data_IF_665766913330
#
_entry.id   IF_665766913330
#
_cell.length_a   1.000
_cell.length_b   1.000
_cell.length_c   1.000
_cell.angle_alpha   90.00
_cell.angle_beta   90.00
_cell.angle_gamma   90.00
#
_symmetry.space_group_name_H-M   'P 1'
#
loop_
_entity.id
_entity.type
_entity.pdbx_description
1 polymer ?
#
# COMPACT_ATOMS: atom_id res chain seq x y z
N UNK A 1 14.94 33.10 22.81
CA UNK A 1 15.56 32.08 21.55
C UNK A 1 17.06 31.81 21.90
N UNK A 2 17.95 32.19 22.71
CA UNK A 2 19.06 31.17 22.54
C UNK A 2 19.12 29.95 23.70
N UNK A 3 17.98 30.03 24.70
CA UNK A 3 17.92 28.87 25.58
C UNK A 3 16.56 27.90 24.73
N UNK A 4 15.86 27.81 24.03
CA UNK A 4 14.94 27.47 23.12
C UNK A 4 16.24 26.80 22.04
N UNK A 5 17.25 26.98 21.40
CA UNK A 5 18.40 27.07 19.98
C UNK A 5 19.11 25.97 21.21
N UNK A 6 19.24 26.00 22.73
CA UNK A 6 20.34 25.20 23.17
C UNK A 6 19.90 23.64 23.58
N UNK A 7 18.24 24.37 24.12
CA UNK A 7 17.02 23.23 24.23
C UNK A 7 16.91 22.54 22.92
N UNK A 8 16.72 22.76 21.62
CA UNK A 8 16.47 22.28 20.50
C UNK A 8 17.65 21.79 20.09
N UNK A 9 18.76 22.01 19.91
CA UNK A 9 20.13 21.51 19.34
C UNK A 9 20.40 19.87 19.72
N UNK A 10 19.96 19.63 20.98
CA UNK A 10 20.77 18.15 21.15
C UNK A 10 19.43 17.01 20.87
N UNK A 11 17.79 18.04 20.52
CA UNK A 11 16.92 16.99 20.04
C UNK A 11 17.22 16.51 18.59
N UNK A 12 18.25 17.17 17.81
CA UNK A 12 18.50 16.95 16.50
C UNK A 12 19.52 15.06 16.61
N UNK A 13 19.64 14.89 17.45
CA UNK A 13 20.21 13.70 17.66
C UNK A 13 19.17 12.41 18.22
N UNK A 14 17.49 12.88 18.21
CA UNK A 14 16.56 11.91 18.30
C UNK A 14 15.83 11.24 17.55
N UNK A 15 16.97 10.47 16.54
CA UNK A 15 16.41 9.56 15.50
C UNK A 15 17.08 8.06 15.93
N UNK A 16 16.59 7.57 15.30
CA UNK A 16 17.52 6.26 15.74
C UNK A 16 18.67 5.61 14.98
N UNK A 17 19.62 5.31 16.62
CA UNK A 17 20.81 5.42 16.64
C UNK A 17 21.36 6.87 17.00
N UNK A 18 20.74 7.94 17.17
CA UNK A 18 21.38 8.66 17.76
C UNK A 18 21.08 8.89 19.66
N UNK A 19 21.93 9.52 20.17
CA UNK A 19 21.87 9.72 21.29
C UNK A 19 20.83 10.36 22.33
N UNK A 20 19.86 10.80 21.74
CA UNK A 20 19.15 11.26 22.28
C UNK A 20 17.65 10.31 22.50
N UNK A 21 17.62 9.80 21.06
CA UNK A 21 16.88 8.75 21.04
C UNK A 21 17.08 7.25 22.04
N UNK A 22 18.37 7.00 22.24
CA UNK A 22 18.40 6.04 23.10
C UNK A 22 18.20 6.26 24.70
N UNK A 23 18.69 7.78 24.86
CA UNK A 23 18.22 8.38 26.40
C UNK A 23 16.68 8.13 26.43
N UNK A 24 16.15 9.22 25.74
CA UNK A 24 14.23 8.38 25.76
C UNK A 24 13.60 7.76 25.47
N UNK A 25 14.34 6.37 25.28
CA UNK A 25 14.25 5.05 24.81
C UNK A 25 14.23 4.49 26.58
N UNK A 26 15.50 4.58 26.80
CA UNK A 26 15.84 4.13 28.39
C UNK A 26 14.78 5.12 29.29
N UNK A 27 13.58 6.05 29.43
CA UNK A 27 12.96 6.51 30.00
C UNK A 27 11.28 6.23 29.36
N UNK A 28 10.96 4.98 28.74
CA UNK A 28 10.10 4.50 28.05
C UNK A 28 9.13 5.35 27.25
N UNK A 29 10.02 6.20 26.22
CA UNK A 29 9.68 6.78 24.95
C UNK A 29 9.10 5.89 23.61
N UNK A 30 7.91 5.49 23.56
CA UNK A 30 6.99 4.85 22.46
C UNK A 30 7.27 5.32 21.12
N UNK A 31 8.15 5.55 20.26
CA UNK A 31 8.19 6.54 18.99
C UNK A 31 7.17 4.93 18.20
N UNK A 32 5.74 4.86 17.89
CA UNK A 32 4.87 4.04 17.25
C UNK A 32 4.65 4.91 16.33
N UNK A 33 4.38 6.38 15.54
CA UNK A 33 3.55 7.00 14.59
C UNK A 33 2.69 6.57 13.99
N UNK A 34 2.09 5.65 14.64
CA UNK A 34 0.81 4.78 14.34
C UNK A 34 -0.25 5.37 14.26
N UNK A 35 -0.89 6.52 15.94
CA UNK A 35 -1.80 6.95 16.25
C UNK A 35 -1.22 8.07 16.91
N UNK A 36 -0.97 9.14 16.43
CA UNK A 36 -0.62 10.12 17.01
C UNK A 36 -1.38 10.81 18.21
N UNK A 37 -2.49 10.66 18.50
CA UNK A 37 -3.60 10.90 19.49
C UNK A 37 -2.99 9.52 20.69
N UNK A 38 -2.98 8.43 20.41
CA UNK A 38 -2.52 7.55 21.33
C UNK A 38 -0.91 8.04 21.70
N UNK A 39 -0.11 8.20 20.57
CA UNK A 39 0.93 8.59 20.82
C UNK A 39 1.50 9.71 22.08
N UNK A 40 0.66 11.00 21.69
CA UNK A 40 0.60 12.09 22.87
C UNK A 40 0.01 11.46 24.15
N UNK A 41 -0.97 10.81 23.96
CA UNK A 41 -1.42 9.63 25.51
C UNK A 41 -0.06 8.88 25.82
N UNK A 42 0.91 8.15 25.69
CA UNK A 42 1.77 7.67 26.35
C UNK A 42 2.85 7.95 26.10
N UNK A 43 3.38 9.37 25.50
CA UNK A 43 4.61 9.95 25.46
C UNK A 43 4.34 11.40 26.29
N UNK A 44 3.30 11.57 26.45
CA UNK A 44 2.84 13.02 26.83
C UNK A 44 3.22 14.18 25.64
N UNK A 45 2.49 15.37 25.86
CA UNK A 45 2.53 16.12 24.40
C UNK A 45 4.18 16.69 24.10
N UNK A 46 4.64 16.75 25.65
CA UNK A 46 6.49 17.36 24.83
C UNK A 46 7.32 16.38 24.11
N UNK A 47 7.15 15.30 24.55
CA UNK A 47 7.79 14.50 24.44
C UNK A 47 7.96 14.08 22.94
N UNK A 48 6.46 14.01 22.61
CA UNK A 48 5.62 13.46 21.29
C UNK A 48 6.22 14.37 20.25
N UNK A 49 5.83 15.78 20.76
CA UNK A 49 6.26 16.85 20.09
C UNK A 49 8.12 16.67 19.42
N UNK A 50 8.82 16.28 20.65
CA UNK A 50 9.93 16.18 20.62
C UNK A 50 10.64 15.02 19.36
N UNK A 51 9.83 13.86 19.47
CA UNK A 51 9.67 13.37 18.46
C UNK A 51 9.91 13.48 16.68
N UNK A 52 9.48 14.30 16.83
CA UNK A 52 9.27 14.83 15.56
C UNK A 52 10.16 15.91 15.03
N UNK A 53 11.42 16.29 15.92
CA UNK A 53 12.04 17.46 15.11
C UNK A 53 12.89 17.17 14.79
N UNK A 54 13.56 15.93 14.73
CA UNK A 54 15.04 14.73 13.67
C UNK A 54 14.52 13.90 13.14
N UNK A 55 13.40 13.91 12.17
CA UNK A 55 13.50 13.03 11.53
C UNK A 55 14.55 13.25 10.44
N UNK A 56 15.18 11.92 10.25
CA UNK A 56 16.26 11.64 8.78
C UNK A 56 15.09 10.75 8.42
N UNK A 57 14.09 11.07 7.29
CA UNK A 57 13.27 10.42 6.60
C UNK A 57 14.56 9.73 5.61
N UNK A 58 15.13 10.23 5.22
CA UNK A 58 16.73 9.53 4.14
C UNK A 58 17.88 9.65 3.65
N UNK A 59 18.70 9.31 3.31
CA UNK A 59 19.89 9.71 3.09
C UNK A 59 19.80 10.84 1.75
N UNK A 60 20.79 12.20 1.85
CA UNK A 60 20.66 12.69 0.40
C UNK A 60 21.83 12.43 -0.49
N UNK A 61 21.15 12.19 -1.37
CA UNK A 61 22.17 11.42 -2.68
C UNK A 61 22.90 12.64 -3.11
N UNK A 62 23.96 12.27 -3.25
CA UNK A 62 25.40 12.93 -3.26
C UNK A 62 25.06 14.48 -4.25
N UNK A 63 24.17 14.39 -5.43
CA UNK A 63 24.57 15.20 -6.65
C UNK A 63 22.97 15.93 -7.16
N UNK A 64 22.28 15.64 -5.33
CA UNK A 64 20.81 16.25 -5.04
C UNK A 64 20.52 17.52 -5.72
N UNK A 65 20.02 18.01 -6.46
CA UNK A 65 20.32 19.96 -7.05
C UNK A 65 18.77 19.97 -7.79
N UNK A 66 19.05 20.67 -8.17
CA UNK A 66 17.37 21.36 -9.26
C UNK A 66 17.77 20.94 -10.44
N UNK A 67 19.01 21.35 -10.85
CA UNK A 67 19.87 20.33 -12.07
C UNK A 67 19.70 18.95 -12.63
N UNK A 68 20.31 18.48 -11.36
CA UNK A 68 19.90 17.06 -11.13
C UNK A 68 18.22 16.42 -11.44
N UNK A 69 17.32 16.88 -10.74
CA UNK A 69 16.16 16.75 -11.16
C UNK A 69 15.33 17.25 -12.13
N UNK A 70 16.12 18.66 -13.01
CA UNK A 70 15.53 18.79 -14.37
C UNK A 70 15.81 17.77 -15.30
N UNK A 71 17.45 17.24 -15.48
CA UNK A 71 17.39 16.12 -15.78
C UNK A 71 17.35 15.22 -15.96
N UNK A 72 16.88 14.56 -14.98
CA UNK A 72 15.38 13.56 -15.08
C UNK A 72 13.93 13.90 -15.71
N UNK A 73 13.45 14.68 -15.42
CA UNK A 73 12.62 15.25 -16.02
C UNK A 73 13.12 15.18 -17.64
N UNK A 74 14.01 15.71 -18.34
CA UNK A 74 14.01 15.94 -19.25
C UNK A 74 14.13 13.85 -20.01
N UNK A 75 15.04 13.08 -18.59
CA UNK A 75 15.55 12.01 -19.54
C UNK A 75 13.89 11.38 -19.84
N UNK A 76 12.97 11.44 -18.68
CA UNK A 76 11.82 10.50 -18.26
C UNK A 76 10.98 10.98 -19.50
N UNK A 77 10.76 12.07 -19.85
CA UNK A 77 10.01 12.93 -20.99
C UNK A 77 10.49 12.01 -22.26
N UNK A 78 11.60 11.90 -22.77
CA UNK A 78 12.09 11.05 -24.08
C UNK A 78 11.61 9.68 -23.77
N UNK A 79 11.62 8.91 -22.01
CA UNK A 79 11.04 7.62 -22.08
C UNK A 79 9.59 7.06 -22.12
N UNK A 80 9.22 8.69 -21.58
CA UNK A 80 7.72 8.47 -21.75
C UNK A 80 6.63 8.66 -23.69
N UNK A 81 7.68 9.65 -23.84
CA UNK A 81 6.75 9.53 -25.39
C UNK A 81 7.19 8.27 -25.89
N UNK A 82 8.51 7.74 -26.01
CA UNK A 82 8.65 6.20 -26.69
C UNK A 82 7.96 5.17 -25.81
N UNK A 83 7.45 4.99 -24.57
CA UNK A 83 6.37 3.91 -23.99
C UNK A 83 4.94 4.31 -24.53
N UNK A 84 4.83 5.79 -24.99
CA UNK A 84 3.47 6.82 -25.42
C UNK A 84 3.38 6.18 -27.01
N UNK A 85 4.01 5.71 -27.93
CA UNK A 85 4.03 5.21 -29.20
C UNK A 85 2.87 3.86 -29.01
N UNK A 86 3.19 3.34 -27.99
CA UNK A 86 2.18 1.93 -28.04
C UNK A 86 1.35 2.05 -27.32
N UNK A 87 0.56 3.07 -26.33
CA UNK A 87 -0.36 3.42 -25.96
C UNK A 87 -1.40 3.85 -26.07
N UNK A 88 -2.17 3.30 -25.91
CA UNK A 88 -3.92 3.55 -26.62
C UNK A 88 -4.97 5.04 -25.95
N UNK A 89 -4.89 4.65 -24.37
CA UNK A 89 -5.55 5.19 -23.64
C UNK A 89 -5.34 6.54 -22.94
N UNK A 90 -5.95 7.25 -22.19
CA UNK A 90 -5.95 8.10 -21.92
C UNK A 90 -6.79 7.64 -19.83
N UNK A 91 -5.77 8.19 -19.08
CA UNK A 91 -6.19 7.52 -17.97
C UNK A 91 -7.01 8.26 -17.36
N UNK A 92 -7.42 10.00 -17.49
CA UNK A 92 -8.07 10.91 -17.15
C UNK A 92 -10.05 9.77 -17.70
N UNK A 93 -10.08 8.87 -18.62
CA UNK A 93 -11.28 8.46 -19.23
C UNK A 93 -11.63 7.61 -18.63
N UNK A 94 -10.76 7.03 -17.96
CA UNK A 94 -10.46 5.24 -17.15
C UNK A 94 -10.98 5.68 -16.17
N UNK A 95 -12.01 4.93 -15.28
CA UNK A 95 -12.72 4.65 -13.80
C UNK A 95 -11.53 3.36 -13.18
N UNK A 96 -10.56 3.71 -12.27
CA UNK A 96 -9.71 3.27 -11.72
C UNK A 96 -9.87 2.91 -10.38
N UNK A 97 -9.88 1.58 -9.71
CA UNK A 97 -10.04 1.25 -8.03
C UNK A 97 -9.00 0.53 -7.44
N UNK A 98 -8.98 1.40 -6.63
CA UNK A 98 -7.31 1.06 -5.70
C UNK A 98 -7.99 0.41 -4.80
N UNK A 99 -8.23 -1.16 -4.21
CA UNK A 99 -8.61 -1.67 -3.17
C UNK A 99 -7.75 -2.28 -2.32
N UNK A 100 -7.15 -1.54 -1.22
CA UNK A 100 -6.74 -1.98 -0.26
C UNK A 100 -7.66 -2.92 0.67
N UNK A 101 -7.52 -4.19 0.62
CA UNK A 101 -7.96 -5.33 1.76
C UNK A 101 -7.07 -5.43 2.90
N UNK A 102 -7.92 -5.06 3.79
CA UNK A 102 -7.59 -5.34 5.14
C UNK A 102 -7.00 -6.52 5.47
N UNK A 103 -5.66 -6.61 6.13
CA UNK A 103 -5.47 -8.04 6.82
C UNK A 103 -5.46 -9.26 5.53
N UNK A 104 -5.95 -9.13 4.08
CA UNK A 104 -5.57 -10.22 3.48
C UNK A 104 -4.41 -11.06 2.93
N UNK A 105 -4.69 -12.23 3.44
CA UNK A 105 -3.80 -13.53 2.38
C UNK A 105 -4.96 -14.29 2.14
N UNK A 106 -4.54 -15.11 1.59
CA UNK A 106 -4.60 -16.50 1.15
C UNK A 106 -4.33 -17.59 2.27
N UNK A 107 -5.27 -18.21 3.05
CA UNK A 107 -4.85 -18.75 4.36
C UNK A 107 -4.37 -19.72 3.83
N UNK A 108 -4.14 -20.95 2.41
CA UNK A 108 -2.95 -21.50 2.08
C UNK A 108 -1.22 -21.15 1.22
N UNK A 109 -1.07 -20.19 1.79
CA UNK A 109 0.12 -19.58 1.97
C UNK A 109 0.98 -19.45 2.99
N UNK A 110 0.04 -19.50 4.43
CA UNK A 110 0.29 -19.78 5.81
C UNK A 110 1.69 -20.37 5.71
N UNK A 111 3.18 -19.86 6.67
CA UNK A 111 3.76 -21.24 6.64
C UNK A 111 2.98 -22.61 7.35
N UNK A 112 3.11 -23.44 7.44
CA UNK A 112 2.99 -24.97 8.13
C UNK A 112 1.61 -25.28 8.50
N UNK A 113 0.49 -24.00 8.02
CA UNK A 113 -0.82 -23.98 7.94
C UNK A 113 -1.46 -25.19 7.32
N UNK A 114 -2.32 -26.15 7.89
CA UNK A 114 -3.64 -26.84 7.31
C UNK A 114 -4.91 -26.55 7.88
N UNK A 115 -5.45 -26.68 6.88
CA UNK A 115 -6.83 -26.66 6.57
C UNK A 115 -7.21 -27.86 6.31
N UNK A 116 -7.80 -28.51 7.25
CA UNK A 116 -9.20 -29.73 6.98
C UNK A 116 -9.41 -29.25 5.64
N UNK A 117 -9.73 -30.79 4.92
CA UNK A 117 -9.75 -30.89 3.35
C UNK A 117 -11.15 -31.06 3.61
N UNK A 118 -12.12 -31.08 4.55
CA UNK A 118 -13.62 -31.30 4.29
C UNK A 118 -13.78 -29.88 4.50
N UNK A 119 -13.72 -29.13 5.38
CA UNK A 119 -13.81 -27.98 4.67
C UNK A 119 -13.68 -27.11 3.81
N UNK A 120 -14.94 -26.02 3.24
CA UNK A 120 -14.97 -25.47 2.28
C UNK A 120 -13.42 -24.74 1.94
N UNK A 121 -13.10 -23.96 0.51
CA UNK A 121 -11.59 -23.40 0.15
C UNK A 121 -12.38 -21.84 0.76
N UNK A 122 -11.58 -21.12 1.83
CA UNK A 122 -12.39 -19.48 1.51
C UNK A 122 -12.25 -18.79 0.91
N UNK A 123 -10.96 -19.09 -0.02
CA UNK A 123 -10.55 -17.98 -1.13
C UNK A 123 -10.62 -18.63 -2.66
N UNK A 124 -11.90 -19.58 -2.52
CA UNK A 124 -11.95 -20.05 -3.97
C UNK A 124 -12.08 -19.28 -5.34
N UNK A 125 -12.97 -18.15 -5.01
CA UNK A 125 -13.00 -16.95 -6.17
C UNK A 125 -11.72 -16.62 -6.40
N UNK A 126 -11.16 -15.91 -5.28
CA UNK A 126 -9.98 -15.03 -5.72
C UNK A 126 -9.03 -15.42 -6.33
N UNK A 127 -8.75 -17.03 -5.64
CA UNK A 127 -7.87 -18.00 -6.70
C UNK A 127 -8.03 -18.04 -8.37
N UNK A 128 -9.58 -18.28 -8.46
CA UNK A 128 -9.89 -18.41 -10.01
C UNK A 128 -9.74 -17.05 -10.89
N UNK A 129 -9.45 -15.76 -10.24
CA UNK A 129 -8.69 -14.80 -10.89
C UNK A 129 -7.42 -14.55 -11.95
N UNK A 130 -6.84 -15.54 -10.98
CA UNK A 130 -5.24 -15.88 -12.29
C UNK A 130 -5.39 -16.27 -13.63
N UNK A 131 -6.80 -17.35 -13.95
CA UNK A 131 -7.10 -17.15 -14.96
C UNK A 131 -7.84 -15.79 -16.08
N UNK A 132 -8.09 -15.16 -15.28
CA UNK A 132 -8.30 -13.93 -16.02
C UNK A 132 -8.21 -12.36 -15.65
N UNK A 133 -7.48 -12.27 -14.50
CA UNK A 133 -6.54 -10.91 -14.73
C UNK A 133 -4.90 -11.42 -14.40
N UNK A 134 -4.30 -10.12 -14.10
CA UNK A 134 -2.82 -10.02 -13.99
C UNK A 134 -2.77 -10.58 -12.36
N UNK A 135 -2.28 -11.45 -11.83
CA UNK A 135 -2.55 -12.16 -10.36
C UNK A 135 -0.92 -12.47 -10.04
N UNK A 136 -0.28 -12.32 -8.96
CA UNK A 136 1.02 -12.54 -7.69
C UNK A 136 0.83 -12.87 -6.72
N UNK A 137 2.07 -12.41 -6.20
CA UNK A 137 2.49 -12.49 -4.79
C UNK A 137 2.62 -10.57 -4.93
N UNK A 138 2.48 -9.66 -3.69
CA UNK A 138 2.89 -8.76 -3.56
C UNK A 138 3.64 -8.84 -2.58
N UNK A 139 4.95 -7.72 -2.04
CA UNK A 139 5.62 -7.93 -1.07
C UNK A 139 5.23 -6.66 -0.34
N UNK A 140 4.25 -6.92 1.05
CA UNK A 140 4.26 -5.81 2.02
C UNK A 140 5.29 -5.23 3.06
N UNK A 141 5.34 -3.93 3.10
CA UNK A 141 6.41 -3.31 4.18
C UNK A 141 5.71 -3.75 5.50
N UNK A 142 4.54 -4.13 6.24
CA UNK A 142 3.83 -4.38 6.87
C UNK A 142 3.73 -5.65 7.38
N UNK A 143 3.87 -5.72 8.50
CA UNK A 143 3.39 -7.47 9.48
C UNK A 143 2.60 -6.31 10.76
N UNK A 144 1.52 -7.20 10.77
CA UNK A 144 0.48 -7.27 11.21
C UNK A 144 0.09 -6.06 11.74
N UNK A 145 0.15 -4.91 10.95
CA UNK A 145 -0.31 -3.34 10.72
C UNK A 145 0.69 -2.71 10.14
N UNK A 146 0.34 -1.18 9.84
CA UNK A 146 1.58 -0.59 9.04
C UNK A 146 0.67 -0.17 7.86
N UNK A 147 -1.16 -0.47 7.45
CA UNK A 147 -1.70 -0.48 6.40
C UNK A 147 -1.31 1.33 5.41
N UNK A 148 -1.52 2.30 6.25
CA UNK A 148 -1.20 3.36 5.41
C UNK A 148 0.07 3.34 4.40
N UNK A 149 1.46 2.52 5.27
CA UNK A 149 2.49 2.37 3.98
C UNK A 149 2.29 1.81 3.04
N UNK A 150 1.52 0.68 3.19
CA UNK A 150 1.11 0.05 1.91
C UNK A 150 0.35 0.99 0.79
N UNK A 151 -0.69 1.94 1.29
CA UNK A 151 -1.87 3.08 1.13
C UNK A 151 -0.82 4.13 0.67
N UNK A 152 0.01 4.32 1.29
CA UNK A 152 1.29 5.79 0.30
C UNK A 152 2.01 4.73 -0.79
N UNK A 153 2.85 3.35 -0.36
CA UNK A 153 3.12 3.61 -1.87
C UNK A 153 2.50 3.28 -2.83
N UNK A 154 1.36 2.69 -2.78
CA UNK A 154 0.33 2.59 -4.12
C UNK A 154 -0.50 3.71 -4.51
N UNK A 155 -0.22 4.90 -3.71
CA UNK A 155 -0.67 6.10 -4.10
C UNK A 155 0.59 7.03 -5.09
N UNK A 156 1.46 6.70 -4.10
CA UNK A 156 2.61 7.47 -4.84
C UNK A 156 3.31 6.95 -5.87
N UNK A 157 3.89 5.46 -5.73
CA UNK A 157 4.85 4.70 -6.09
C UNK A 157 6.17 5.42 -5.81
N UNK A 158 5.89 5.37 -4.43
CA UNK A 158 7.64 5.37 -3.75
C UNK A 158 7.53 4.36 -3.23
N UNK A 159 8.88 4.21 -2.62
CA UNK A 159 9.07 2.81 -1.79
C UNK A 159 9.52 2.66 -0.50
N UNK A 160 8.74 2.49 0.71
CA UNK A 160 8.86 1.99 2.03
C UNK A 160 10.75 1.29 2.03
N UNK A 161 11.36 0.71 1.69
CA UNK A 161 12.46 0.38 1.64
C UNK A 161 13.57 1.49 1.60
N UNK A 162 12.99 2.29 0.59
CA UNK A 162 13.91 3.47 0.15
C UNK A 162 14.19 4.25 1.75
N UNK A 163 13.47 4.12 2.78
CA UNK A 163 13.73 4.80 3.78
C UNK A 163 15.01 4.28 5.00
N UNK A 164 15.60 5.68 5.58
CA UNK A 164 16.14 5.18 6.62
C UNK A 164 16.52 4.12 7.77
N UNK A 165 15.12 4.76 8.10
CA UNK A 165 14.79 4.20 9.19
C UNK A 165 12.84 3.26 9.40
N UNK A 166 12.36 2.42 10.17
CA UNK A 166 10.80 2.94 10.34
C UNK A 166 9.36 3.39 10.71
N UNK A 167 9.45 4.15 9.67
CA UNK A 167 8.48 5.58 9.90
C UNK A 167 7.23 5.17 9.11
N UNK A 168 6.19 6.06 9.07
CA UNK A 168 4.96 6.15 9.04
C UNK A 168 4.78 7.60 7.81
N UNK A 169 5.02 7.23 6.50
CA UNK A 169 5.00 8.67 6.02
C UNK A 169 4.11 9.29 6.08
N UNK A 170 2.27 9.07 6.10
CA UNK A 170 1.41 9.71 6.42
C UNK A 170 1.49 10.72 7.75
N UNK A 171 2.38 10.07 8.18
CA UNK A 171 2.47 11.05 9.91
C UNK A 171 3.87 11.94 9.54
N UNK A 172 4.60 11.00 8.89
CA UNK A 172 6.21 11.89 8.95
C UNK A 172 6.36 12.66 8.13
N UNK A 173 6.14 12.39 6.37
CA UNK A 173 6.37 12.72 5.58
C UNK A 173 5.41 13.43 5.15
N UNK A 174 4.36 13.32 4.84
CA UNK A 174 3.10 13.82 4.18
C UNK A 174 2.93 14.87 4.49
N UNK A 175 2.96 15.59 5.95
CA UNK A 175 2.60 16.73 6.76
C UNK A 175 2.96 18.16 6.31
N UNK A 176 4.69 17.81 6.06
CA UNK A 176 5.94 18.25 5.05
C UNK A 176 5.65 19.30 4.19
N UNK A 177 4.45 19.25 3.24
CA UNK A 177 4.18 19.35 2.33
C UNK A 177 2.51 19.90 2.58
N UNK A 178 1.97 21.13 2.11
CA UNK A 178 0.88 21.54 1.07
C UNK A 178 0.12 21.02 0.20
N UNK A 179 1.01 20.08 -0.53
CA UNK A 179 0.41 19.42 -1.81
C UNK A 179 1.44 17.72 -1.98
N UNK A 180 0.98 16.86 -2.08
CA UNK A 180 1.76 15.73 -1.90
C UNK A 180 0.69 14.85 -3.47
N UNK A 181 1.95 14.68 -4.17
CA UNK A 181 1.35 14.17 -5.81
C UNK A 181 1.17 12.48 -5.87
N UNK A 182 -0.21 11.98 -5.67
CA UNK A 182 -0.41 10.79 -5.88
C UNK A 182 -1.49 10.25 -7.47
N UNK A 183 -1.33 9.32 -7.76
CA UNK A 183 -2.07 9.10 -8.69
C UNK A 183 -3.11 9.46 -9.26
N UNK A 184 -4.01 9.63 -8.12
CA UNK A 184 -5.64 10.38 -8.14
C UNK A 184 -5.28 11.91 -9.00
N UNK A 185 -3.98 12.40 -8.97
CA UNK A 185 -4.07 13.60 -9.17
C UNK A 185 -4.57 13.62 -10.96
N UNK A 186 -4.01 12.52 -12.00
CA UNK A 186 -4.02 12.02 -12.98
C UNK A 186 -4.66 12.19 -13.39
N UNK A 187 -6.28 12.23 -12.89
CA UNK A 187 -7.90 11.90 -13.12
C UNK A 187 -8.51 13.17 -13.00
N UNK A 188 -9.61 13.64 -13.15
CA UNK A 188 -10.34 14.58 -13.30
C UNK A 188 -11.06 14.94 -11.95
N UNK A 189 -10.85 13.72 -11.08
CA UNK A 189 -11.80 13.41 -9.95
C UNK A 189 -11.57 12.02 -9.05
N UNK A 190 -11.15 12.19 -8.01
CA UNK A 190 -10.48 11.39 -7.10
C UNK A 190 -11.65 11.03 -5.68
N UNK A 191 -11.48 10.05 -5.29
CA UNK A 191 -12.44 9.65 -3.58
C UNK A 191 -11.46 8.54 -3.27
N UNK A 192 -11.70 8.34 -2.06
CA UNK A 192 -11.60 7.59 -0.76
C UNK A 192 -12.81 7.29 -0.43
N UNK A 193 -12.84 5.97 0.12
CA UNK A 193 -13.76 5.17 0.96
C UNK A 193 -13.08 4.24 2.21
N UNK A 194 -13.24 5.04 2.94
CA UNK A 194 -12.62 3.83 4.38
C UNK A 194 -14.00 3.91 5.38
N UNK A 195 -14.91 2.56 5.85
CA UNK A 195 -16.23 2.83 6.11
C UNK A 195 -15.77 1.81 8.09
N UNK A 196 -14.77 3.35 8.69
CA UNK A 196 -13.86 3.46 9.96
C UNK A 196 -13.90 4.44 9.87
N UNK A 197 -13.02 4.59 11.14
CA UNK A 197 -12.86 5.97 12.08
C UNK A 197 -11.70 6.80 10.34
N UNK A 198 -11.78 7.76 10.25
CA UNK A 198 -10.93 8.48 9.49
C UNK A 198 -9.91 9.14 9.91
N UNK A 199 -9.91 9.27 11.29
CA UNK A 199 -8.47 9.63 11.91
C UNK A 199 -7.49 9.29 12.29
N UNK A 200 -7.19 7.73 11.86
CA UNK A 200 -6.50 6.93 12.42
C UNK A 200 -5.16 6.71 10.64
N UNK A 201 -3.89 7.10 11.36
CA UNK A 201 -2.88 7.82 10.56
C UNK A 201 -2.91 9.22 9.95
N UNK A 202 -3.75 9.91 10.77
CA UNK A 202 -3.83 11.15 10.04
C UNK A 202 -4.42 11.47 8.67
N UNK A 203 -5.47 10.06 7.99
CA UNK A 203 -5.80 10.31 6.63
C UNK A 203 -6.53 11.38 6.20
N UNK A 204 -7.37 11.60 7.50
CA UNK A 204 -8.68 12.78 6.86
C UNK A 204 -7.54 14.63 6.30
N UNK A 205 -6.55 14.63 7.41
CA UNK A 205 -5.51 15.85 6.35
C UNK A 205 -4.46 15.09 5.16
N UNK A 206 -4.13 14.11 5.47
CA UNK A 206 -3.32 13.81 4.21
C UNK A 206 -4.29 13.45 2.78
N UNK A 207 -5.05 12.97 2.89
CA UNK A 207 -6.64 12.89 1.44
C UNK A 207 -6.56 14.49 1.46
N UNK A 208 -6.60 15.31 2.06
CA UNK A 208 -6.65 17.14 1.94
C UNK A 208 -4.98 17.17 1.14
N UNK A 209 -4.20 16.85 1.61
CA UNK A 209 -3.11 17.17 0.99
C UNK A 209 -2.47 16.59 -0.53
N UNK A 210 -3.37 15.24 -0.96
CA UNK A 210 -3.57 14.08 -1.74
C UNK A 210 -4.54 15.25 -2.81
N UNK A 211 -5.42 16.45 -2.65
CA UNK A 211 -6.35 16.98 -3.34
C UNK A 211 -7.28 15.93 -3.62
N UNK A 212 -7.99 14.72 -3.10
CA UNK A 212 -8.80 14.07 -2.84
C UNK A 212 -10.35 14.95 -3.45
N UNK A 213 -10.88 14.64 -4.22
CA UNK A 213 -12.46 15.50 -3.82
C UNK A 213 -13.09 15.26 -3.20
N UNK A 214 -13.02 13.87 -2.39
CA UNK A 214 -14.20 13.34 -1.69
C UNK A 214 -13.52 12.23 -0.83
N UNK A 215 -13.44 12.29 0.45
CA UNK A 215 -13.21 10.76 1.70
C UNK A 215 -14.36 10.80 2.60
N UNK A 216 -14.97 9.40 2.29
CA UNK A 216 -16.27 9.03 2.76
C UNK A 216 -15.69 7.98 3.80
N UNK A 217 -15.51 8.53 5.18
CA UNK A 217 -15.50 7.67 6.57
C UNK A 217 -16.67 7.83 7.67
N UNK A 218 -17.02 7.18 8.57
CA UNK A 218 -17.97 7.18 9.28
C UNK A 218 -17.62 8.23 10.09
N UNK A 219 -18.83 8.90 10.24
CA UNK A 219 -18.59 10.68 10.83
C UNK A 219 -18.28 11.57 9.94
N UNK A 220 -18.14 10.93 8.88
CA UNK A 220 -17.68 12.56 7.56
C UNK A 220 -19.08 12.94 7.00
N UNK A 221 -19.04 14.18 6.37
CA UNK A 221 -19.73 14.72 5.73
C UNK A 221 -20.42 13.62 4.64
N UNK A 222 -19.84 12.92 4.05
CA UNK A 222 -20.27 11.83 2.82
C UNK A 222 -20.09 10.39 3.92
N UNK A 223 -21.90 10.14 3.98
CA UNK A 223 -22.36 9.11 4.47
C UNK A 223 -21.86 7.79 3.72
N UNK A 224 -21.08 7.43 4.76
CA UNK A 224 -21.10 5.18 4.25
C UNK A 224 -22.55 4.53 4.38
N UNK A 225 -22.84 4.33 3.27
CA UNK A 225 -24.20 3.41 3.45
C UNK A 225 -24.16 2.14 3.33
N UNK A 226 -25.29 1.08 3.49
CA UNK A 226 -25.14 0.13 4.24
C UNK A 226 -24.58 -0.35 4.75
N UNK A 227 -23.89 0.29 5.74
CA UNK A 227 -23.29 -0.66 7.07
C UNK A 227 -23.49 -1.95 7.20
N UNK A 228 -22.95 -2.71 6.84
CA UNK A 228 -23.19 -4.20 7.45
C UNK A 228 -21.73 -4.76 8.01
N UNK A 229 -22.22 -5.29 9.25
CA UNK A 229 -21.39 -5.82 10.24
C UNK A 229 -21.30 -7.40 10.30
N UNK A 230 -20.82 -8.57 10.25
CA UNK A 230 -20.99 -9.87 10.00
C UNK A 230 -20.93 -10.50 11.53
N UNK A 231 -21.64 -11.14 12.04
CA UNK A 231 -21.97 -11.91 13.07
C UNK A 231 -21.64 -10.70 14.69
N UNK A 232 -20.89 -10.84 15.04
CA UNK A 232 -19.93 -10.52 16.39
C UNK A 232 -19.28 -9.33 16.05
N UNK A 233 -18.85 -9.20 15.00
CA UNK A 233 -17.40 -8.40 14.35
C UNK A 233 -17.98 -6.66 15.07
N UNK A 234 -16.93 -6.18 14.93
CA UNK A 234 -17.04 -4.35 15.70
C UNK A 234 -17.10 -4.04 14.48
N UNK A 235 -16.87 -4.43 13.48
CA UNK A 235 -15.87 -3.68 11.89
C UNK A 235 -17.45 -3.55 11.08
N UNK A 236 -17.55 -2.93 10.21
CA UNK A 236 -18.06 -2.98 8.70
C UNK A 236 -17.47 -4.19 7.58
N UNK A 237 -18.60 -4.84 7.14
CA UNK A 237 -17.68 -5.82 6.20
C UNK A 237 -17.36 -5.39 4.74
N UNK A 238 -16.55 -5.61 4.00
CA UNK A 238 -16.35 -5.76 2.52
C UNK A 238 -17.60 -5.31 1.59
N UNK A 239 -18.39 -6.25 1.83
CA UNK A 239 -19.72 -5.39 1.72
C UNK A 239 -20.31 -4.74 1.48
N UNK A 240 -20.41 -3.88 2.93
CA UNK A 240 -19.98 -2.41 2.75
C UNK A 240 -19.12 -0.95 1.94
N UNK A 241 -18.37 -1.43 2.37
CA UNK A 241 -16.70 -0.85 1.52
C UNK A 241 -17.36 -1.19 -0.20
N UNK A 242 -17.32 -2.33 -0.85
CA UNK A 242 -18.23 -2.52 -2.38
C UNK A 242 -19.24 -1.71 -2.94
N UNK A 243 -20.41 -1.54 -1.71
CA UNK A 243 -21.56 -0.92 -2.15
C UNK A 243 -20.91 0.46 -2.28
N UNK A 244 -20.40 1.30 -1.04
CA UNK A 244 -19.95 2.75 -1.24
C UNK A 244 -19.09 2.46 -2.54
N UNK A 245 -18.61 1.74 -2.90
CA UNK A 245 -17.16 1.49 -4.09
C UNK A 245 -18.75 2.00 -5.09
N UNK A 246 -19.31 0.66 -5.96
CA UNK A 246 -20.34 1.00 -6.73
C UNK A 246 -20.97 2.44 -6.90
N UNK A 247 -21.46 3.15 -5.80
CA UNK A 247 -22.38 4.00 -5.37
C UNK A 247 -21.37 5.11 -6.10
N UNK A 248 -20.07 5.65 -5.53
CA UNK A 248 -19.23 6.11 -6.33
C UNK A 248 -18.84 6.24 -7.52
N UNK A 249 -18.69 5.01 -8.08
CA UNK A 249 -18.69 4.70 -9.86
C UNK A 249 -19.85 5.42 -10.29
N UNK A 250 -20.70 5.20 -9.75
CA UNK A 250 -22.16 5.61 -10.32
C UNK A 250 -22.21 7.41 -10.58
N UNK A 251 -21.93 7.87 -9.27
CA UNK A 251 -22.23 9.38 -9.00
C UNK A 251 -21.19 10.20 -10.24
N UNK A 252 -20.64 9.43 -10.92
CA UNK A 252 -19.39 10.28 -11.89
C UNK A 252 -19.58 9.51 -13.43
N UNK A 253 -20.09 10.39 -14.43
CA UNK A 253 -20.23 9.99 -15.38
C UNK A 253 -18.82 9.88 -16.37
N UNK A 254 -17.84 10.42 -16.12
CA UNK A 254 -16.18 10.42 -16.77
C UNK A 254 -15.44 9.34 -15.58
N UNK A 255 -14.32 9.43 -16.17
CA UNK A 255 -13.13 9.02 -15.54
C UNK A 255 -13.31 9.27 -14.04
N UNK A 256 -12.47 8.78 -13.32
CA UNK A 256 -11.82 8.41 -11.79
C UNK A 256 -11.07 7.44 -11.16
N UNK A 257 -10.65 8.23 -10.48
CA UNK A 257 -9.86 7.38 -9.23
C UNK A 257 -10.52 6.83 -7.83
N UNK A 258 -10.22 6.06 -7.46
CA UNK A 258 -11.67 5.56 -6.32
C UNK A 258 -10.59 4.53 -5.41
N UNK A 259 -9.77 4.80 -4.09
CA UNK A 259 -9.42 4.44 -3.13
C UNK A 259 -10.31 3.75 -2.35
N UNK A 260 -10.61 2.22 -2.22
CA UNK A 260 -11.03 1.55 -1.60
C UNK A 260 -10.14 1.03 -0.25
N UNK A 261 -10.69 1.41 1.13
CA UNK A 261 -9.85 0.88 2.46
C UNK A 261 -10.84 0.24 2.98
N UNK A 262 -10.85 -1.16 2.66
CA UNK A 262 -11.41 -1.55 4.11
C UNK A 262 -11.08 -2.31 5.58
N UNK A 263 -11.99 -2.72 6.68
CA UNK A 263 -11.65 -3.05 7.47
C UNK A 263 -11.94 -4.29 8.19
N UNK A 264 -12.92 -4.83 7.23
CA UNK A 264 -13.57 -6.16 7.76
C UNK A 264 -12.29 -7.69 8.60
N UNK A 265 -11.46 -7.34 8.00
CA UNK A 265 -10.51 -8.23 8.66
C UNK A 265 -9.36 -8.03 9.53
N UNK A 266 -9.50 -6.87 10.15
CA UNK A 266 -9.36 -5.88 11.41
C UNK A 266 -9.20 -6.84 12.39
N UNK A 267 -7.71 -7.15 13.40
CA UNK A 267 -7.88 -7.71 14.87
C UNK A 267 -8.55 -6.95 16.03
N UNK A 268 -9.21 -7.16 16.74
CA UNK A 268 -8.51 -8.65 17.01
C UNK A 268 -9.46 -9.86 16.41
N UNK A 269 -9.56 -11.14 16.32
CA UNK A 269 -10.43 -12.23 15.82
C UNK A 269 -10.77 -12.93 17.08
N UNK A 270 -11.90 -12.49 17.38
CA UNK A 270 -12.44 -12.79 19.08
C UNK A 270 -13.72 -13.63 18.33
N UNK A 271 -13.36 -14.97 17.94
CA UNK A 271 -15.03 -15.87 17.40
C UNK A 271 -16.21 -15.17 16.73
N UNK A 272 -16.06 -14.19 16.03
CA UNK A 272 -17.30 -13.64 15.76
C UNK A 272 -18.40 -14.13 15.35
N UNK A 273 -17.82 -15.52 14.09
CA UNK A 273 -18.89 -15.64 13.48
C UNK A 273 -19.81 -17.10 14.05
N UNK A 274 -21.05 -16.95 14.37
CA UNK A 274 -21.81 -18.29 14.97
C UNK A 274 -21.29 -19.25 14.21
N UNK A 275 -21.73 -19.50 13.19
CA UNK A 275 -20.99 -20.76 11.95
C UNK A 275 -20.00 -20.13 11.37
N UNK A 276 -19.35 -20.93 11.79
CA UNK A 276 -17.69 -21.13 11.52
C UNK A 276 -17.10 -22.72 10.80
N UNK A 277 -17.16 -23.01 9.82
CA UNK A 277 -17.10 -24.12 9.43
C UNK A 277 -15.65 -24.45 9.27
N UNK A 278 -14.56 -23.33 9.73
CA UNK A 278 -12.97 -23.84 10.20
C UNK A 278 -12.95 -23.78 11.32
N UNK A 279 -13.86 -23.70 12.54
CA UNK A 279 -13.57 -23.96 13.72
C UNK A 279 -13.48 -25.49 13.87
N UNK A 280 -11.98 -25.60 14.83
CA UNK A 280 -11.53 -27.23 14.85
C UNK A 280 -11.00 -27.98 13.55
N UNK A 281 -10.98 -27.17 12.53
CA UNK A 281 -10.20 -27.90 11.13
C UNK A 281 -8.93 -26.96 10.85
N UNK A 282 -8.65 -26.33 11.47
CA UNK A 282 -7.01 -25.73 11.21
C UNK A 282 -5.97 -26.33 12.36
N UNK A 283 -5.21 -26.15 11.76
CA UNK A 283 -3.76 -26.97 12.48
C UNK A 283 -2.48 -26.29 11.53
N UNK A 284 -1.41 -26.56 12.56
CA UNK A 284 -0.08 -26.32 11.75
C UNK A 284 1.28 -26.48 13.41
N UNK A 285 2.26 -26.49 13.01
CA UNK A 285 3.33 -26.78 13.75
C UNK A 285 3.31 -24.65 14.41
N UNK A 286 2.98 -24.21 13.84
CA UNK A 286 2.81 -22.59 14.58
C UNK A 286 1.62 -22.39 15.30
N UNK A 287 0.74 -22.95 15.22
CA UNK A 287 -0.51 -23.18 15.91
C UNK A 287 -0.80 -23.83 16.88
N UNK A 288 0.13 -24.23 18.20
CA UNK A 288 -0.01 -25.17 19.21
C UNK A 288 -0.73 -24.61 20.46
N UNK A 289 -1.56 -23.77 20.31
CA UNK A 289 -2.58 -22.93 21.30
C UNK A 289 -4.31 -23.32 20.83
N UNK A 290 -4.88 -23.73 21.13
CA UNK A 290 -6.34 -23.63 21.29
C UNK A 290 -6.80 -22.22 20.81
N UNK A 291 -6.19 -21.37 21.44
CA UNK A 291 -6.75 -19.87 21.42
C UNK A 291 -6.03 -19.39 19.86
N UNK A 292 -4.88 -19.68 19.26
CA UNK A 292 -4.04 -19.68 18.29
C UNK A 292 -5.10 -19.99 16.88
N UNK A 293 -5.31 -21.16 17.31
CA UNK A 293 -6.23 -22.05 16.11
C UNK A 293 -7.42 -21.54 16.33
N UNK A 294 -8.53 -20.93 17.10
CA UNK A 294 -9.85 -20.46 17.49
C UNK A 294 -9.52 -18.78 16.36
N UNK A 295 -8.80 -18.28 16.44
CA UNK A 295 -7.82 -16.99 15.82
C UNK A 295 -7.67 -17.25 14.60
N UNK A 296 -7.49 -18.34 14.36
CA UNK A 296 -6.78 -18.61 12.76
C UNK A 296 -8.58 -18.64 12.00
N UNK A 297 -9.01 -19.44 12.69
CA UNK A 297 -10.44 -20.11 12.20
C UNK A 297 -11.14 -18.77 12.02
N UNK A 298 -11.49 -17.81 13.22
CA UNK A 298 -12.40 -16.94 12.64
C UNK A 298 -11.52 -15.61 11.14
N UNK A 299 -10.09 -15.64 11.84
CA UNK A 299 -9.27 -15.12 10.47
C UNK A 299 -9.70 -16.04 8.74
N UNK A 300 -10.07 -17.21 8.71
CA UNK A 300 -9.83 -17.68 7.39
C UNK A 300 -11.18 -17.69 7.10
N UNK A 301 -12.32 -17.71 8.36
CA UNK A 301 -14.09 -17.34 7.98
C UNK A 301 -13.60 -16.00 7.33
N UNK A 302 -13.22 -14.60 7.98
CA UNK A 302 -13.19 -13.43 7.65
C UNK A 302 -12.59 -13.37 6.09
N UNK A 303 -11.98 -14.01 5.84
CA UNK A 303 -11.25 -13.91 4.32
C UNK A 303 -12.48 -14.94 3.26
N UNK A 304 -13.21 -15.49 3.79
CA UNK A 304 -13.96 -16.33 2.68
C UNK A 304 -15.08 -15.20 2.89
N UNK A 305 -15.39 -14.52 3.50
CA UNK A 305 -16.66 -13.67 3.48
C UNK A 305 -15.74 -12.36 1.97
N UNK A 306 -14.91 -12.13 2.47
CA UNK A 306 -13.98 -11.09 1.52
C UNK A 306 -13.94 -11.40 0.41
N UNK A 307 -13.83 -13.10 -0.11
CA UNK A 307 -14.14 -14.11 -1.09
C UNK A 307 -15.33 -13.68 -1.65
N UNK A 308 -16.56 -13.96 -1.42
CA UNK A 308 -17.65 -13.75 -1.47
C UNK A 308 -18.29 -11.94 -1.84
N UNK A 309 -17.74 -11.45 -0.96
CA UNK A 309 -17.94 -9.82 -1.25
C UNK A 309 -17.00 -9.53 -2.66
N UNK A 310 -16.02 -9.75 -2.79
CA UNK A 310 -15.04 -9.32 -3.95
C UNK A 310 -16.13 -10.08 -5.47
N UNK A 311 -16.30 -11.79 -5.27
CA UNK A 311 -17.31 -11.94 -6.16
C UNK A 311 -18.58 -11.15 -6.44
N UNK A 312 -19.16 -10.72 -5.79
CA UNK A 312 -20.10 -9.95 -5.93
C UNK A 312 -19.43 -8.80 -6.43
N UNK A 313 -18.83 -8.21 -5.93
CA UNK A 313 -18.00 -6.62 -6.69
C UNK A 313 -17.52 -6.61 -7.71
N UNK A 314 -17.22 -7.78 -8.80
CA UNK A 314 -16.42 -8.24 -10.05
C UNK A 314 -17.86 -8.80 -10.80
N UNK A 315 -18.74 -9.35 -10.52
CA UNK A 315 -19.92 -9.01 -11.21
C UNK A 315 -20.92 -7.92 -11.15
N UNK A 316 -21.38 -6.93 -10.48
CA UNK A 316 -21.34 -6.10 -10.75
C UNK A 316 -21.00 -4.58 -11.28
N UNK A 317 -19.46 -4.82 -11.06
CA UNK A 317 -18.55 -3.79 -12.29
C UNK A 317 -18.41 -4.47 -13.56
N UNK A 318 -18.65 -5.63 -13.78
CA UNK A 318 -18.82 -6.34 -15.08
C UNK A 318 -20.23 -6.05 -15.48
N UNK A 319 -21.22 -5.44 -15.45
CA UNK A 319 -22.24 -5.11 -15.95
C UNK A 319 -22.41 -3.55 -15.97
N UNK A 320 -21.24 -2.58 -15.32
CA UNK A 320 -21.33 -0.97 -16.04
C UNK A 320 -20.62 -1.26 -17.40
N UNK A 321 -21.14 -0.10 -18.15
CA UNK A 321 -20.77 -0.11 -19.45
C UNK A 321 -19.88 1.16 -19.57
N UNK A 322 -18.85 1.18 -18.48
CA UNK A 322 -17.42 2.42 -18.30
C UNK A 322 -16.71 1.23 -18.40
N UNK A 323 -15.62 1.90 -18.55
CA UNK A 323 -14.19 1.06 -18.48
C UNK A 323 -13.52 1.14 -17.36
N UNK A 324 -13.63 -0.17 -16.31
CA UNK A 324 -13.18 -0.14 -14.88
C UNK A 324 -11.94 -0.79 -14.67
N UNK A 325 -10.53 -0.38 -14.01
CA UNK A 325 -9.88 -1.46 -13.39
C UNK A 325 -9.77 -1.51 -12.18
N UNK A 326 -9.79 -2.62 -11.89
CA UNK A 326 -9.79 -2.76 -10.12
C UNK A 326 -8.15 -3.44 -9.92
N UNK A 327 -7.56 -2.76 -8.86
CA UNK A 327 -6.41 -3.43 -8.62
C UNK A 327 -6.56 -3.68 -7.04
N UNK A 328 -6.69 -5.02 -6.95
CA UNK A 328 -6.90 -5.56 -5.60
C UNK A 328 -5.89 -6.01 -4.68
N UNK A 329 -5.49 -5.67 -3.79
CA UNK A 329 -4.11 -6.60 -3.08
C UNK A 329 -4.30 -6.12 -1.15
N UNK A 330 -3.52 -7.25 -0.51
CA UNK A 330 -4.06 -7.75 0.79
C UNK A 330 -2.70 -6.20 1.73
N UNK A 331 -2.69 -5.88 2.59
CA UNK A 331 -2.24 -4.91 2.83
C UNK A 331 -0.76 -5.44 3.59
N UNK A 332 -1.27 -6.46 4.60
CA UNK A 332 -0.40 -7.05 5.20
C UNK A 332 -0.62 -8.84 5.71
N UNK A 333 0.01 -9.50 6.12
CA UNK A 333 -0.29 -10.10 7.32
C UNK A 333 -1.17 -9.64 8.17
N UNK A 334 -2.22 -11.11 9.04
CA UNK A 334 -2.93 -10.66 10.46
C UNK A 334 -2.27 -10.60 10.96
N UNK A 335 -2.18 -9.88 12.52
CA UNK A 335 -1.19 -10.26 13.66
C UNK A 335 -1.53 -11.42 14.67
N UNK A 336 -2.39 -12.65 13.83
CA UNK A 336 -2.57 -13.87 14.86
C UNK A 336 -1.01 -14.63 14.86
N UNK A 337 -0.23 -14.74 14.38
CA UNK A 337 0.82 -15.72 14.63
C UNK A 337 2.16 -14.42 15.37
N UNK A 338 2.92 -14.79 16.09
CA UNK A 338 4.25 -14.35 16.88
C UNK A 338 5.29 -13.79 15.68
N UNK A 339 5.63 -12.38 16.01
CA UNK A 339 6.24 -11.42 14.72
C UNK A 339 7.68 -12.35 14.66
N UNK A 340 7.79 -13.37 15.24
CA UNK A 340 9.18 -14.15 15.89
C UNK A 340 9.31 -15.01 14.55
N UNK A 341 7.99 -15.33 14.03
CA UNK A 341 7.96 -16.31 12.78
C UNK A 341 8.67 -14.75 11.27
N UNK A 342 8.35 -14.02 11.66
CA UNK A 342 8.94 -13.25 10.14
C UNK A 342 10.41 -13.46 9.86
N UNK A 343 10.84 -13.47 11.04
CA UNK A 343 12.85 -14.16 10.76
C UNK A 343 12.64 -15.56 10.28
N UNK A 344 12.06 -16.52 10.63
CA UNK A 344 12.04 -17.89 9.87
C UNK A 344 11.13 -17.97 8.61
N UNK A 345 10.43 -17.13 8.31
CA UNK A 345 9.71 -17.09 7.04
C UNK A 345 9.47 -15.42 6.44
N UNK A 346 11.28 -15.00 6.20
CA UNK A 346 11.20 -13.51 6.02
C UNK A 346 9.92 -13.08 4.72
N UNK A 347 10.42 -13.49 3.62
CA UNK A 347 9.15 -12.95 2.84
C UNK A 347 8.12 -13.75 2.31
N UNK A 348 7.59 -14.30 2.87
CA UNK A 348 6.43 -15.62 2.71
C UNK A 348 5.71 -14.37 3.93
N UNK A 349 5.93 -14.17 4.75
CA UNK A 349 5.10 -13.81 6.05
C UNK A 349 4.89 -12.11 5.37
N UNK A 350 5.63 -11.51 4.73
CA UNK A 350 5.26 -10.70 3.95
C UNK A 350 4.70 -10.42 2.61
N UNK A 351 4.47 -11.74 2.16
CA UNK A 351 3.47 -11.87 0.59
C UNK A 351 2.07 -11.73 0.90
N UNK A 352 1.52 -10.65 0.24
CA UNK A 352 -0.13 -10.95 0.04
C UNK A 352 -0.36 -11.16 -0.91
N UNK A 353 -1.59 -11.35 -2.04
CA UNK A 353 -2.13 -11.39 -2.53
C UNK A 353 -2.50 -10.38 -3.53
N UNK A 354 -2.52 -9.99 -4.76
CA UNK A 354 -3.13 -9.19 -5.74
C UNK A 354 -3.42 -9.73 -6.68
N UNK A 355 -4.36 -8.73 -7.71
CA UNK A 355 -4.99 -8.77 -8.82
C UNK A 355 -5.23 -7.46 -9.34
N UNK A 356 -5.02 -7.68 -10.78
CA UNK A 356 -5.21 -6.52 -11.70
C UNK A 356 -6.34 -7.00 -12.30
N UNK A 357 -7.89 -6.11 -12.09
CA UNK A 357 -8.77 -6.81 -13.18
C UNK A 357 -9.55 -5.42 -13.85
N UNK A 358 -9.34 -5.46 -15.21
CA UNK A 358 -10.57 -4.89 -15.89
C UNK A 358 -11.59 -5.89 -16.56
N UNK A 359 -12.31 -4.53 -16.27
CA UNK A 359 -14.01 -5.06 -16.42
C UNK A 359 -14.05 -5.25 -17.73
N UNK A 360 -15.20 -5.49 -18.15
CA UNK A 360 -15.64 -6.47 -20.01
C UNK A 360 -15.32 -5.31 -20.71
N UNK A 361 -16.46 -4.06 -20.48
CA UNK A 361 -16.50 -2.88 -20.82
C UNK A 361 -14.99 -2.67 -21.09
N UNK A 362 -13.83 -2.36 -20.15
CA UNK A 362 -12.65 -1.73 -19.90
C UNK A 362 -11.92 -3.23 -21.40
N UNK A 363 -12.11 -3.94 -21.66
CA UNK A 363 -11.27 -5.03 -22.15
C UNK A 363 -11.57 -5.27 -23.52
N UNK A 364 -13.16 -4.74 -23.81
CA UNK A 364 -13.33 -4.23 -25.35
C UNK A 364 -12.93 -2.79 -26.00
N UNK A 365 -12.69 -2.25 -24.68
CA UNK A 365 -11.81 -0.66 -25.30
C UNK A 365 -10.29 -0.44 -25.03
N UNK A 366 -9.78 -1.55 -25.13
CA UNK A 366 -8.14 -1.37 -25.04
C UNK A 366 -7.44 -1.65 -23.97
N UNK A 367 -8.25 -2.16 -23.05
CA UNK A 367 -7.54 -2.90 -21.49
C UNK A 367 -7.00 -4.12 -21.76
N UNK A 368 -6.36 -4.37 -21.30
CA UNK A 368 -5.30 -5.92 -21.51
C UNK A 368 -6.32 -6.74 -20.35
N UNK A 369 -6.29 -8.12 -20.25
CA UNK A 369 -7.18 -9.33 -19.52
C UNK A 369 -5.90 -9.22 -18.67
N UNK A 370 -4.73 -9.07 -19.54
CA UNK A 370 -3.03 -10.07 -18.28
C UNK A 370 -1.89 -9.06 -18.65
N UNK A 371 -1.45 -8.71 -17.92
CA UNK A 371 0.15 -8.83 -17.57
C UNK A 371 0.57 -9.66 -18.00
N UNK A 372 2.09 -9.79 -19.14
CA UNK A 372 3.17 -10.85 -19.09
C UNK A 372 3.79 -11.00 -17.65
N UNK A 373 3.93 -12.57 -17.52
CA UNK A 373 3.79 -13.24 -15.82
C UNK A 373 5.00 -13.31 -15.51
N UNK A 374 5.99 -12.79 -16.08
CA UNK A 374 7.43 -12.76 -16.01
C UNK A 374 8.24 -11.63 -14.81
N UNK A 375 7.18 -10.51 -14.64
CA UNK A 375 7.31 -9.46 -13.81
C UNK A 375 6.10 -8.87 -12.82
N UNK A 376 5.55 -10.03 -12.96
CA UNK A 376 4.27 -10.09 -12.07
C UNK A 376 3.72 -10.34 -10.86
N UNK A 377 5.22 -11.15 -9.96
CA UNK A 377 5.21 -12.25 -9.09
C UNK A 377 6.25 -11.82 -8.39
N UNK A 378 5.86 -11.55 -7.15
CA UNK A 378 6.60 -10.84 -5.96
C UNK A 378 6.95 -9.41 -6.95
N UNK A 379 6.29 -8.56 -6.70
CA UNK A 379 5.81 -7.12 -6.91
C UNK A 379 6.05 -6.36 -5.56
N UNK A 380 6.06 -5.30 -5.60
CA UNK A 380 6.11 -4.38 -4.36
C UNK A 380 4.91 -3.39 -4.88
N UNK A 381 4.50 -2.66 -3.42
CA UNK A 381 2.64 -2.24 -3.64
C UNK A 381 3.23 -0.74 -4.55
N UNK A 382 4.00 -0.27 -4.45
CA UNK A 382 5.01 0.77 -5.44
C UNK A 382 4.95 0.53 -7.03
N UNK A 383 4.96 -0.92 -7.37
CA UNK A 383 5.00 -1.19 -8.36
C UNK A 383 3.16 -0.76 -9.66
N UNK A 384 2.65 -1.23 -8.40
CA UNK A 384 1.17 -1.46 -8.91
C UNK A 384 0.22 0.06 -9.82
N UNK A 385 1.43 1.19 -9.69
CA UNK A 385 0.72 3.01 -10.33
C UNK A 385 1.30 1.89 -12.42
N UNK A 386 2.49 1.38 -12.34
CA UNK A 386 3.01 1.14 -14.15
C UNK A 386 2.17 -0.11 -14.05
N UNK A 387 1.94 -1.17 -13.08
CA UNK A 387 1.37 -2.07 -13.90
C UNK A 387 -0.44 -1.81 -13.73
N UNK A 388 -0.55 -0.71 -13.27
CA UNK A 388 -2.82 -0.39 -13.80
C UNK A 388 -2.01 0.35 -15.14
N UNK A 389 -0.90 0.85 -15.17
CA UNK A 389 -1.27 1.99 -16.44
C UNK A 389 -0.50 1.19 -17.68
N UNK A 390 -0.24 0.05 -17.49
CA UNK A 390 -0.09 -0.72 -18.51
C UNK A 390 -1.53 -2.16 -18.87
N UNK A 391 -1.65 -2.23 -17.76
CA UNK A 391 -3.17 -2.87 -17.81
C UNK A 391 -4.10 -2.15 -18.32
N UNK A 392 -4.45 -0.76 -18.13
CA UNK A 392 -5.37 -0.04 -18.91
C UNK A 392 -5.11 0.30 -20.34
N UNK A 393 -3.87 0.10 -20.50
CA UNK A 393 -3.22 0.71 -22.11
C UNK A 393 -2.94 2.02 -21.76
N UNK A 394 -3.04 2.63 -20.68
CA UNK A 394 -3.03 4.40 -20.65
C UNK A 394 -1.43 4.62 -20.51
N UNK A 395 -1.58 6.28 -21.45
CA UNK A 395 -0.41 7.00 -21.95
C UNK A 395 0.12 7.46 -20.67
N UNK A 396 1.52 7.61 -20.71
CA UNK A 396 2.36 7.71 -18.76
C UNK A 396 2.75 9.18 -18.61
N UNK A 397 2.94 9.70 -17.99
CA UNK A 397 3.81 10.88 -17.66
C UNK A 397 5.46 10.42 -17.56
N UNK A 398 5.80 11.75 -17.45
CA UNK A 398 7.61 11.10 -17.30
C UNK A 398 7.94 10.56 -15.93
N UNK A 399 7.08 11.05 -14.65
CA UNK A 399 7.49 10.12 -13.61
C UNK A 399 6.62 8.63 -13.53
N UNK A 400 6.18 8.39 -14.36
CA UNK A 400 5.16 6.82 -14.55
C UNK A 400 6.03 6.71 -15.59
N UNK A 401 6.75 6.81 -16.44
CA UNK A 401 7.87 6.41 -17.21
C UNK A 401 8.70 5.79 -16.18
N UNK A 402 9.49 6.79 -15.41
CA UNK A 402 10.36 6.03 -14.01
C UNK A 402 9.58 4.81 -13.97
N UNK A 403 8.80 4.96 -13.24
CA UNK A 403 8.04 3.41 -12.47
C UNK A 403 7.82 2.45 -13.24
N UNK A 404 7.72 2.86 -14.69
CA UNK A 404 7.34 1.72 -15.70
C UNK A 404 8.58 1.24 -15.97
N UNK A 405 9.29 1.86 -16.09
CA UNK A 405 11.14 1.11 -16.08
C UNK A 405 11.40 0.38 -14.98
N UNK A 406 11.14 0.87 -13.83
CA UNK A 406 11.62 -0.05 -12.51
C UNK A 406 10.75 -1.57 -12.01
N UNK A 407 9.53 -0.94 -12.50
CA UNK A 407 8.81 -2.34 -12.49
C UNK A 407 9.13 -3.33 -13.82
N UNK A 408 9.45 -3.03 -14.46
CA UNK A 408 10.03 -4.04 -15.92
C UNK A 408 11.47 -3.94 -15.78
N UNK A 409 12.64 -3.33 -15.27
CA UNK A 409 13.42 -3.47 -14.91
C UNK A 409 14.23 -4.41 -14.02
N UNK A 410 13.70 -4.12 -12.85
CA UNK A 410 14.37 -4.05 -11.49
C UNK A 410 13.45 -5.77 -10.77
N UNK A 411 14.30 -6.21 -10.39
CA UNK A 411 13.70 -6.73 -8.81
C UNK A 411 12.73 -5.99 -8.19
N UNK A 412 11.85 -6.41 -7.67
CA UNK A 412 11.22 -5.78 -6.63
C UNK A 412 12.21 -5.42 -5.47
N UNK A 413 11.89 -3.82 -5.36
CA UNK A 413 12.50 -3.09 -4.23
C UNK A 413 11.67 -3.29 -3.23
N UNK A 414 11.74 -3.29 -1.70
CA UNK A 414 11.06 -3.62 -0.79
C UNK A 414 11.73 -3.73 0.30
N UNK A 415 11.44 -3.36 1.62
CA UNK A 415 12.14 -3.42 2.78
C UNK A 415 12.70 -4.48 3.48
N UNK A 416 13.50 -4.23 4.39
CA UNK A 416 14.44 -5.41 4.41
C UNK A 416 13.88 -6.13 5.33
N UNK A 417 13.57 -7.30 5.21
CA UNK A 417 13.12 -8.41 6.21
C UNK A 417 13.20 -8.82 7.85
N UNK A 418 15.26 -8.76 7.48
CA UNK A 418 15.62 -8.98 8.49
C UNK A 418 15.86 -7.41 9.70
N UNK A 419 14.84 -6.52 9.29
CA UNK A 419 14.70 -5.44 10.25
C UNK A 419 16.13 -4.70 10.36
N UNK A 420 17.05 -5.37 9.25
CA UNK A 420 18.36 -3.80 9.12
C UNK A 420 18.24 -2.88 8.18
N UNK A 421 18.77 -1.91 7.67
CA UNK A 421 18.73 -0.72 7.39
C UNK A 421 18.62 -1.09 6.27
N UNK A 422 17.93 -0.01 5.06
CA UNK A 422 17.83 0.01 3.75
C UNK A 422 17.05 -1.16 3.39
N UNK A 423 16.65 -1.34 2.01
CA UNK A 423 15.81 -2.30 0.96
C UNK A 423 16.69 -3.45 0.48
N UNK A 424 15.53 -4.29 0.28
CA UNK A 424 16.08 -5.60 -0.22
C UNK A 424 15.36 -6.17 -1.40
N UNK A 425 16.18 -7.00 -2.36
CA UNK A 425 15.85 -6.88 -3.64
C UNK A 425 15.22 -8.51 -3.88
N UNK A 426 14.03 -8.16 -4.16
CA UNK A 426 13.48 -9.85 -4.30
C UNK A 426 13.01 -10.37 -6.00
N UNK A 427 13.41 -11.20 -6.72
CA UNK A 427 13.11 -11.93 -7.72
C UNK A 427 11.56 -12.22 -8.04
N UNK A 428 11.27 -12.55 -9.24
CA UNK A 428 10.15 -13.03 -9.54
C UNK A 428 9.64 -14.60 -8.91
N UNK A 429 10.76 -15.10 -7.76
CA UNK A 429 10.84 -16.52 -7.55
C UNK A 429 10.37 -16.36 -5.98
N UNK A 430 10.70 -15.35 -5.70
CA UNK A 430 10.65 -14.91 -3.96
C UNK A 430 11.80 -14.82 -3.13
N UNK A 431 12.94 -14.95 -4.43
CA UNK A 431 14.12 -15.19 -3.83
C UNK A 431 15.46 -13.47 -3.71
N UNK A 432 15.93 -13.16 -2.39
CA UNK A 432 16.77 -12.02 -2.86
C UNK A 432 17.93 -12.08 -3.28
N UNK A 433 18.07 -11.20 -4.01
CA UNK A 433 18.98 -10.56 -4.82
C UNK A 433 20.02 -9.76 -4.29
N UNK A 434 21.33 -10.03 -4.89
CA UNK A 434 22.21 -9.05 -3.95
C UNK A 434 22.24 -7.90 -4.89
N UNK A 435 22.48 -6.42 -3.94
CA UNK A 435 22.55 -5.40 -5.53
C UNK A 435 23.90 -5.27 -6.28
N UNK A 436 25.25 -6.18 -5.69
CA UNK A 436 26.41 -5.88 -6.82
C UNK A 436 26.19 -6.91 -7.70
N UNK A 437 25.12 -7.99 -7.96
CA UNK A 437 24.87 -8.34 -8.99
C UNK A 437 24.31 -7.73 -10.18
N UNK A 438 23.33 -6.41 -9.62
CA UNK A 438 22.89 -6.05 -10.59
C UNK A 438 23.87 -5.22 -11.71
N UNK A 439 23.36 -4.72 -13.25
CA UNK A 439 23.87 -4.14 -14.12
C UNK A 439 24.15 -2.51 -13.74
N UNK A 440 24.85 -2.04 -14.97
CA UNK A 440 24.88 -0.58 -14.22
C UNK A 440 23.73 -0.04 -14.62
N UNK A 441 22.85 -0.49 -16.15
CA UNK A 441 21.57 -0.17 -15.98
C UNK A 441 20.79 -0.26 -14.68
N UNK A 442 20.58 -1.19 -14.37
CA UNK A 442 19.92 -1.03 -13.26
C UNK A 442 20.48 -0.06 -12.30
N UNK A 443 21.43 -0.51 -11.80
CA UNK A 443 21.94 0.35 -10.38
C UNK A 443 21.30 2.24 -10.76
N UNK A 444 21.71 2.61 -11.97
CA UNK A 444 21.38 3.51 -12.62
C UNK A 444 19.79 4.29 -12.62
N UNK A 445 19.32 3.00 -12.46
CA UNK A 445 17.34 3.01 -12.82
C UNK A 445 17.25 3.51 -11.08
N UNK A 446 17.81 2.55 -9.51
CA UNK A 446 17.81 2.67 -8.35
C UNK A 446 18.21 4.27 -8.30
N UNK A 447 19.08 4.63 -8.31
CA UNK A 447 19.78 6.23 -8.01
C UNK A 447 19.10 7.01 -9.24
N UNK A 448 18.11 7.24 -9.53
CA UNK A 448 17.03 7.75 -10.83
C UNK A 448 16.02 7.86 -9.45
N UNK A 449 15.42 6.87 -9.16
CA UNK A 449 14.18 6.54 -8.58
C UNK A 449 14.81 7.21 -6.73
N UNK A 450 16.26 6.73 -6.63
CA UNK A 450 16.12 7.64 -4.87
C UNK A 450 16.47 9.23 -4.67
N UNK A 451 17.01 9.76 -5.77
CA UNK A 451 16.83 11.05 -6.60
C UNK A 451 15.39 11.06 -6.31
N UNK A 452 14.19 10.92 -6.92
CA UNK A 452 12.94 11.34 -7.24
C UNK A 452 12.29 11.34 -5.69
N UNK A 453 12.65 9.88 -5.08
CA UNK A 453 12.08 9.89 -3.69
C UNK A 453 12.69 10.58 -2.46
N UNK A 454 13.85 11.24 -2.38
CA UNK A 454 14.47 12.06 -1.88
C UNK A 454 14.15 13.57 -1.78
N UNK A 455 14.12 13.58 -3.03
CA UNK A 455 13.34 15.32 -3.38
C UNK A 455 12.13 15.67 -3.02
N UNK A 456 11.08 14.22 -3.09
CA UNK A 456 9.35 14.01 -2.28
C UNK A 456 9.32 14.21 -1.14
N UNK A 457 10.92 13.28 -0.22
CA UNK A 457 10.10 12.83 0.93
C UNK A 457 11.39 13.65 1.96
N UNK A 458 12.49 14.45 1.77
CA UNK A 458 12.98 14.76 2.06
C UNK A 458 14.40 16.09 1.57
N UNK A 459 13.54 16.13 0.43
CA UNK A 459 13.94 16.95 -0.31
C UNK A 459 13.35 18.41 -0.47
N UNK A 460 14.00 19.19 -1.80
CA UNK A 460 13.01 20.51 -1.78
C UNK A 460 11.99 20.46 -2.90
N UNK A 461 11.31 19.28 -3.07
CA UNK A 461 10.26 18.95 -3.98
C UNK A 461 10.41 20.01 -5.11
N UNK A 462 11.75 19.88 -5.83
CA UNK A 462 12.06 20.43 -7.37
C UNK A 462 11.48 20.15 -8.24
N UNK A 463 10.42 18.92 -8.30
CA UNK A 463 10.28 18.07 -9.30
C UNK A 463 8.83 18.66 -9.20
N UNK A 464 8.34 19.11 -8.13
CA UNK A 464 6.59 19.76 -8.25
C UNK A 464 6.63 20.96 -9.06
N UNK A 465 8.02 21.90 -9.32
CA UNK A 465 7.92 23.05 -10.01
C UNK A 465 8.42 22.54 -11.79
N UNK A 466 8.66 21.49 -11.92
CA UNK A 466 9.02 20.30 -13.51
C UNK A 466 7.55 20.89 -13.89
N UNK A 467 7.15 21.16 -14.89
CA UNK A 467 6.31 21.32 -15.73
C UNK A 467 5.76 20.05 -16.08
N UNK A 468 4.52 19.35 -15.86
CA UNK A 468 4.41 17.95 -16.40
C UNK A 468 5.36 16.67 -16.26
N UNK A 469 6.00 17.11 -15.05
CA UNK A 469 6.94 15.59 -14.96
C UNK A 469 5.87 14.68 -13.88
N UNK A 470 4.87 15.01 -12.95
CA UNK A 470 3.44 14.25 -12.41
C UNK A 470 2.74 14.57 -13.07
N UNK A 471 2.05 15.24 -14.06
CA UNK A 471 1.18 15.38 -14.72
C UNK A 471 1.07 15.15 -16.36
#
# INVERSE_FOLDING_TARGET
LLSLLLFLTPMRFNHDGGMIYHINHGFDNKQSFRNPERDIQVNGPVLNFLNYIDLQVMNKPANYSPSAINHLDEKYKKVATDINKGRKNNVKKQTVIFNLSESFVDPYTFPTVKIDKSAPNPVKFIQSMKGRSTYGNMLSAGYGGGTANMEWETLTGLNMGMFKSTLTPYVQVVPNYSFYPTIGMNFGYSSAVHPFIGTYYSRIEDYHRFKFNKFAYLGSKYKIIDQKKLGKSSYNSDYTTYDNGIKQINERKGGQFINLISIQNHMPYNNWYPRNEYMGRVSGDLFNTAAVRSQMATYIKGTQYTDKAVKKFIGQIDKIHKPITLVFYGDHYPSVLSQSFTAQYPVQMHSTRYFIYSNRYAREHGAKTKLPTRTNNYVNTSDFIAMMLQQTNSKVTPYQALLTEIHKELPAITINFNGDKGYELINEHGHPVEYKTLTKKQKALINDYEMIQYDMTAGKAYGLKAKGFYK
#
